data_IF_327944418502
#
_entry.id   IF_327944418502
#
_cell.length_a   1.000
_cell.length_b   1.000
_cell.length_c   1.000
_cell.angle_alpha   90.00
_cell.angle_beta   90.00
_cell.angle_gamma   90.00
#
_symmetry.space_group_name_H-M   'P 1'
#
loop_
_entity.id
_entity.type
_entity.pdbx_description
1 polymer ?
#
# COMPACT_ATOMS: atom_id res chain seq x y z
N UNK A 1 -8.85 19.67 23.91
CA UNK A 1 -8.16 18.25 23.33
C UNK A 1 -7.88 17.30 22.28
N UNK A 2 -7.47 17.51 21.58
CA UNK A 2 -7.43 16.37 20.65
C UNK A 2 -7.40 15.04 21.00
N UNK A 3 -8.33 14.03 20.15
CA UNK A 3 -8.12 12.91 20.39
C UNK A 3 -7.25 12.31 18.90
N UNK A 4 -6.56 12.29 19.79
CA UNK A 4 -5.05 11.02 18.63
C UNK A 4 -5.77 10.00 17.84
N UNK A 5 -6.07 9.73 16.13
CA UNK A 5 -6.31 8.47 16.28
C UNK A 5 -5.16 7.74 16.03
N UNK A 6 -4.90 6.08 16.31
CA UNK A 6 -4.08 5.74 16.39
C UNK A 6 -4.73 4.49 15.19
N UNK A 7 -4.06 3.89 14.51
CA UNK A 7 -4.16 2.70 13.92
C UNK A 7 -3.67 1.52 14.30
N UNK A 8 -4.46 0.66 15.00
CA UNK A 8 -3.73 -0.69 15.57
C UNK A 8 -4.16 -1.75 14.57
N UNK A 9 -5.04 -1.47 14.09
CA UNK A 9 -5.95 -2.79 13.30
C UNK A 9 -5.66 -2.28 11.65
N UNK A 10 -5.29 -3.24 10.76
CA UNK A 10 -5.95 -2.82 9.02
C UNK A 10 -6.79 -4.29 8.54
N UNK A 11 -7.86 -4.09 7.95
CA UNK A 11 -8.70 -5.10 7.81
C UNK A 11 -8.47 -5.45 6.34
N UNK A 12 -8.85 -6.78 5.95
CA UNK A 12 -8.84 -7.18 4.62
C UNK A 12 -9.44 -6.13 3.88
N UNK A 13 -10.59 -5.75 3.83
CA UNK A 13 -11.21 -4.59 2.96
C UNK A 13 -10.70 -3.45 2.89
N UNK A 14 -9.89 -2.83 4.12
CA UNK A 14 -9.34 -1.60 3.78
C UNK A 14 -7.94 -1.78 2.76
N UNK A 15 -7.37 -2.96 2.68
CA UNK A 15 -6.00 -3.48 1.92
C UNK A 15 -6.52 -3.43 0.64
N UNK A 16 -7.69 -4.46 0.60
CA UNK A 16 -8.46 -4.70 -0.58
C UNK A 16 -8.91 -3.21 -1.43
N UNK A 17 -9.31 -2.30 -0.71
CA UNK A 17 -10.16 -0.69 -1.30
C UNK A 17 -8.24 0.12 -1.56
N UNK A 18 -7.16 0.25 -0.51
CA UNK A 18 -6.07 0.74 -0.56
C UNK A 18 -5.64 0.29 -2.25
N UNK A 19 -5.19 -0.60 -2.26
CA UNK A 19 -4.47 -1.18 -3.56
C UNK A 19 -5.78 -1.01 -4.88
N UNK A 20 -6.67 -1.66 -4.43
CA UNK A 20 -6.96 -1.64 -5.76
C UNK A 20 -7.59 -0.16 -6.46
N UNK A 21 -7.82 0.95 -5.97
CA UNK A 21 -7.78 1.99 -6.34
C UNK A 21 -6.79 2.84 -6.27
N UNK A 22 -5.64 2.34 -5.76
CA UNK A 22 -3.76 2.87 -6.09
C UNK A 22 -3.36 2.26 -7.36
N UNK A 23 -3.25 1.35 -7.58
CA UNK A 23 -2.91 0.51 -8.26
C UNK A 23 -4.35 0.45 -10.25
N UNK A 24 -5.15 0.40 -10.06
CA UNK A 24 -6.21 0.38 -10.82
C UNK A 24 -6.00 1.62 -11.62
N UNK A 25 -5.37 1.64 -13.03
CA UNK A 25 -4.94 3.05 -13.88
C UNK A 25 -3.37 3.66 -13.64
N UNK A 26 -2.89 3.10 -12.70
CA UNK A 26 -1.76 3.89 -12.13
C UNK A 26 -0.75 3.64 -12.87
N UNK A 27 0.35 4.83 -13.23
CA UNK A 27 1.49 4.84 -14.27
C UNK A 27 2.25 4.40 -13.24
N UNK A 28 2.47 4.56 -11.96
CA UNK A 28 3.50 5.05 -11.43
C UNK A 28 3.65 3.77 -10.29
N UNK A 29 2.91 2.90 -10.22
CA UNK A 29 3.11 1.72 -9.75
C UNK A 29 1.94 0.67 -9.98
N UNK A 30 2.84 -0.44 -9.66
CA UNK A 30 2.10 -2.07 -9.42
C UNK A 30 2.64 -2.31 -7.85
N UNK A 31 1.83 -3.50 -7.48
CA UNK A 31 1.95 -4.48 -6.47
C UNK A 31 2.41 -5.89 -6.83
N UNK A 32 3.49 -6.84 -6.16
CA UNK A 32 3.19 -7.98 -5.98
C UNK A 32 3.63 -8.25 -5.59
N UNK A 33 3.46 -9.96 -5.10
CA UNK A 33 4.15 -10.70 -4.08
C UNK A 33 4.87 -12.40 -4.74
N UNK A 34 5.42 -12.60 -3.91
CA UNK A 34 5.92 -13.96 -4.26
C UNK A 34 4.79 -15.11 -4.07
N UNK A 35 5.16 -15.81 -5.53
CA UNK A 35 4.39 -16.96 -5.60
C UNK A 35 3.99 -17.68 -4.16
N UNK A 36 4.61 -18.52 -3.92
CA UNK A 36 4.39 -19.42 -2.78
C UNK A 36 4.23 -18.96 -1.47
N UNK A 37 4.08 -17.62 -1.42
CA UNK A 37 3.41 -16.90 -0.04
C UNK A 37 2.11 -16.81 -0.13
N UNK A 38 1.34 -17.45 -1.61
CA UNK A 38 0.21 -17.39 -1.62
C UNK A 38 -0.39 -18.65 -2.58
N UNK A 39 -0.14 -19.19 -3.64
CA UNK A 39 -0.27 -19.94 -3.87
C UNK A 39 0.32 -21.45 -3.52
N UNK A 40 -0.24 -22.86 -3.40
CA UNK A 40 -0.25 -23.90 -2.68
C UNK A 40 -0.37 -23.43 -1.19
N UNK A 41 -0.70 -22.59 -0.71
CA UNK A 41 -0.83 -22.06 0.74
C UNK A 41 -2.31 -22.54 1.67
N UNK A 42 -2.57 -22.50 2.73
CA UNK A 42 -4.16 -22.29 2.94
C UNK A 42 -4.62 -21.45 2.65
N UNK A 43 -3.90 -20.23 2.05
CA UNK A 43 -4.64 -18.80 1.57
C UNK A 43 -5.28 -18.97 0.48
N UNK A 44 -4.96 -19.46 -0.77
CA UNK A 44 -4.92 -19.93 -1.87
C UNK A 44 -6.88 -19.89 -2.48
N UNK A 45 -7.49 -19.45 -2.62
CA UNK A 45 -9.00 -19.48 -3.13
C UNK A 45 -8.90 -18.61 -4.50
N UNK A 46 -9.91 -19.68 -5.42
CA UNK A 46 -9.69 -19.71 -6.97
C UNK A 46 -10.73 -18.26 -7.29
N UNK A 47 -11.67 -18.10 -6.25
CA UNK A 47 -12.16 -16.71 -6.53
C UNK A 47 -11.65 -15.58 -5.70
N UNK A 48 -10.33 -15.52 -5.19
CA UNK A 48 -9.93 -14.26 -4.99
C UNK A 48 -9.00 -13.51 -6.42
N UNK A 49 -9.54 -11.94 -6.49
CA UNK A 49 -9.33 -10.91 -7.46
C UNK A 49 -7.41 -10.74 -6.84
N UNK A 50 -6.42 -10.23 -7.59
CA UNK A 50 -5.31 -10.20 -7.12
C UNK A 50 -5.13 -9.27 -5.81
N UNK A 51 -5.58 -8.20 -5.43
CA UNK A 51 -5.81 -7.58 -4.50
C UNK A 51 -6.55 -7.98 -3.09
N UNK A 52 -7.31 -9.13 -3.22
CA UNK A 52 -7.27 -9.95 -2.32
C UNK A 52 -6.22 -11.05 -1.83
N UNK A 53 -5.46 -11.27 -2.94
CA UNK A 53 -4.10 -12.27 -2.85
C UNK A 53 -3.16 -11.73 -1.48
N UNK A 54 -2.87 -9.88 -2.53
CA UNK A 54 -2.15 -9.19 -1.85
C UNK A 54 -2.46 -8.60 -0.32
N UNK A 55 -3.94 -8.61 0.03
CA UNK A 55 -4.28 -8.36 1.33
C UNK A 55 -3.88 -9.90 2.13
N UNK A 56 -4.60 -10.89 1.59
CA UNK A 56 -4.18 -12.47 2.37
C UNK A 56 -2.59 -12.67 2.70
N UNK A 57 -1.82 -12.09 1.79
CA UNK A 57 -0.22 -12.29 2.26
C UNK A 57 -0.29 -11.43 3.16
N UNK A 58 -0.35 -10.14 3.03
CA UNK A 58 0.39 -8.89 4.28
C UNK A 58 -0.28 -9.27 5.74
N UNK A 59 -2.31 -9.88 5.79
CA UNK A 59 -1.85 -10.28 6.70
C UNK A 59 -1.67 -11.45 7.47
N UNK A 60 -1.23 -12.27 6.61
CA UNK A 60 -0.35 -13.71 7.24
C UNK A 60 1.17 -13.59 7.70
N UNK A 61 1.49 -12.10 7.11
CA UNK A 61 2.57 -11.53 7.75
C UNK A 61 3.94 -11.53 7.22
N UNK A 62 3.34 -12.04 5.62
CA UNK A 62 4.40 -11.85 4.74
C UNK A 62 4.46 -10.30 3.94
N UNK A 63 5.46 -10.09 3.77
CA UNK A 63 5.55 -8.79 2.27
C UNK A 63 5.01 -8.75 1.11
N UNK A 64 4.55 -7.89 0.39
CA UNK A 64 4.15 -7.19 -1.03
C UNK A 64 5.31 -6.28 -1.18
N UNK A 65 4.87 -6.29 -2.68
CA UNK A 65 7.03 -5.40 -3.14
C UNK A 65 5.43 -4.35 -4.02
N UNK A 66 6.08 -3.33 -3.63
CA UNK A 66 5.73 -2.16 -4.46
C UNK A 66 6.77 -1.47 -5.61
N UNK A 67 6.28 -1.71 -6.68
CA UNK A 67 7.29 -1.31 -7.65
C UNK A 67 7.15 0.27 -8.46
N UNK A 68 7.92 0.84 -8.44
CA UNK A 68 7.90 2.12 -8.92
C UNK A 68 8.95 2.46 -10.15
N UNK A 69 7.93 2.79 -11.35
CA UNK A 69 8.68 2.60 -12.54
C UNK A 69 9.02 4.35 -13.00
N UNK A 70 8.91 5.16 -11.82
CA UNK A 70 9.55 6.43 -12.43
C UNK A 70 10.83 6.89 -11.17
N UNK A 71 11.36 6.03 -10.55
CA UNK A 71 12.11 6.15 -9.96
C UNK A 71 13.75 6.80 -10.41
N UNK A 72 13.22 6.31 -11.92
CA UNK A 72 15.28 6.44 -12.32
C UNK A 72 16.39 5.89 -11.93
N UNK A 73 15.69 4.71 -10.94
CA UNK A 73 17.06 3.89 -10.26
C UNK A 73 17.30 4.91 -8.76
N UNK A 74 16.46 6.12 -8.40
CA UNK A 74 16.60 6.22 -7.45
C UNK A 74 15.78 5.86 -6.50
N UNK A 75 16.09 5.35 -5.01
CA UNK A 75 15.33 5.02 -3.93
C UNK A 75 15.17 6.24 -2.95
N UNK A 76 13.56 6.47 -2.81
CA UNK A 76 13.38 7.59 -1.61
C UNK A 76 12.75 6.34 -0.54
N UNK A 77 13.01 7.46 0.76
CA UNK A 77 12.40 7.07 1.84
C UNK A 77 13.79 5.87 2.41
N UNK A 78 13.23 5.02 3.54
CA UNK A 78 13.97 3.70 4.12
C UNK A 78 13.72 2.54 3.80
N UNK A 79 12.31 2.23 3.19
CA UNK A 79 12.38 0.93 3.05
C UNK A 79 13.33 -0.19 2.46
N UNK A 80 13.17 -1.70 2.80
CA UNK A 80 14.27 -1.95 1.86
C UNK A 80 13.64 -1.72 0.44
N UNK A 81 14.50 -2.10 -0.55
CA UNK A 81 14.45 -1.77 -1.94
C UNK A 81 15.69 -2.34 -2.55
N UNK A 82 15.33 -2.73 -3.85
CA UNK A 82 15.85 -2.88 -4.82
C UNK A 82 16.06 -2.41 -6.16
N UNK A 83 16.70 -2.63 -7.27
CA UNK A 83 16.72 -2.65 -9.12
C UNK A 83 16.28 -3.13 -9.50
N UNK A 84 14.72 -3.54 -10.24
CA UNK A 84 14.24 -4.91 -10.71
C UNK A 84 14.64 -4.52 -12.45
N UNK A 85 15.80 -5.02 -12.85
CA UNK A 85 16.40 -4.28 -14.12
C UNK A 85 15.52 -4.80 -15.77
N UNK A 86 14.55 -5.69 -15.01
CA UNK A 86 13.70 -7.12 -15.75
C UNK A 86 12.33 -5.89 -16.33
N UNK A 87 11.98 -5.32 -15.09
CA UNK A 87 11.27 -4.71 -15.22
C UNK A 87 10.99 -3.21 -15.26
N UNK A 88 12.23 -2.61 -15.13
CA UNK A 88 12.77 -0.99 -15.28
C UNK A 88 11.94 -0.35 -13.50
N UNK A 89 12.26 -0.78 -12.87
CA UNK A 89 11.34 -0.53 -11.64
C UNK A 89 11.88 -0.78 -10.15
N UNK A 90 11.74 0.06 -9.77
CA UNK A 90 12.48 0.11 -7.98
C UNK A 90 11.58 -0.60 -7.25
N UNK A 91 11.81 -1.75 -6.44
CA UNK A 91 11.28 -2.73 -5.66
C UNK A 91 11.51 -2.56 -4.40
N UNK A 92 10.46 -1.86 -4.20
CA UNK A 92 10.44 -1.99 -2.67
C UNK A 92 9.62 -3.10 -1.80
N UNK A 93 10.28 -3.65 -0.49
CA UNK A 93 9.65 -5.03 0.42
C UNK A 93 8.44 -3.76 1.36
N UNK A 94 7.38 -4.34 1.24
CA UNK A 94 6.31 -3.34 1.79
C UNK A 94 5.77 -4.78 2.86
N UNK A 95 5.87 -4.43 4.37
CA UNK A 95 5.14 -5.17 5.31
C UNK A 95 3.77 -4.61 5.74
N UNK A 96 2.56 -5.43 6.61
CA UNK A 96 1.26 -4.63 6.86
C UNK A 96 1.92 -3.57 7.51
N UNK A 97 2.95 -4.26 8.96
CA UNK A 97 2.78 -2.78 10.09
C UNK A 97 3.82 -1.27 9.13
N UNK A 98 4.32 -1.76 7.86
CA UNK A 98 4.80 -0.67 7.28
C UNK A 98 3.89 0.19 6.67
N UNK A 99 2.63 -0.19 6.02
CA UNK A 99 1.04 0.37 5.67
C UNK A 99 0.78 0.86 6.90
N UNK A 100 0.34 0.14 8.33
CA UNK A 100 0.27 0.68 9.54
C UNK A 100 1.07 2.32 9.82
N UNK A 101 2.23 2.10 9.76
CA UNK A 101 3.50 3.23 10.01
C UNK A 101 2.77 4.84 8.85
N UNK A 102 2.57 4.27 7.39
CA UNK A 102 2.12 5.53 6.47
C UNK A 102 0.94 5.57 6.49
N UNK A 103 0.60 4.50 6.84
CA UNK A 103 -1.17 5.72 6.95
C UNK A 103 -1.82 6.52 8.55
N UNK A 104 -0.64 5.85 9.53
CA UNK A 104 -0.53 6.37 10.92
C UNK A 104 0.07 8.17 10.55
N UNK A 105 1.66 7.98 9.79
CA UNK A 105 2.10 9.67 9.37
C UNK A 105 0.65 10.19 8.59
N UNK A 106 0.51 9.29 7.57
CA UNK A 106 -0.88 10.51 7.32
C UNK A 106 -1.75 11.18 8.19
N UNK A 107 -2.36 10.42 8.64
CA UNK A 107 -2.71 10.77 9.92
C UNK A 107 -2.55 11.84 10.90
N UNK A 108 -1.13 12.00 11.23
CA UNK A 108 -0.98 13.18 12.13
C UNK A 108 -0.05 13.95 11.29
N UNK A 109 -0.14 13.92 9.76
CA UNK A 109 0.10 14.85 9.20
C UNK A 109 -0.79 16.14 8.88
N UNK A 110 -1.89 15.47 9.27
CA UNK A 110 -3.18 16.42 9.13
C UNK A 110 -3.46 16.35 7.50
N UNK A 111 -4.23 17.37 7.65
CA UNK A 111 -4.82 17.62 5.84
C UNK A 111 -5.88 16.91 5.10
N UNK A 112 -5.44 17.42 3.71
CA UNK A 112 -6.26 16.25 2.69
C UNK A 112 -5.73 14.51 2.88
N UNK A 113 -4.90 14.17 3.49
CA UNK A 113 -4.32 12.93 3.29
C UNK A 113 -4.66 12.00 4.42
N UNK A 114 -4.51 13.12 5.48
CA UNK A 114 -4.88 12.39 7.12
C UNK A 114 -6.83 11.94 6.57
N UNK A 115 -7.36 13.36 6.02
CA UNK A 115 -9.06 12.71 5.48
C UNK A 115 -9.04 11.24 5.02
N UNK A 116 -8.24 11.31 4.00
CA UNK A 116 -8.53 10.25 3.18
C UNK A 116 -7.87 9.07 3.58
N UNK A 117 -7.02 9.19 4.48
CA UNK A 117 -6.56 7.70 5.20
C UNK A 117 -7.76 7.22 6.60
N UNK A 118 -8.07 8.37 6.74
CA UNK A 118 -8.95 8.10 7.97
C UNK A 118 -10.38 7.40 7.59
N UNK A 119 -10.81 7.62 6.25
CA UNK A 119 -11.89 7.20 5.70
C UNK A 119 -11.94 6.01 5.22
N UNK A 120 -10.11 5.57 4.88
CA UNK A 120 -10.31 4.21 4.17
C UNK A 120 -10.29 3.33 5.89
N UNK A 121 -9.65 3.84 6.70
CA UNK A 121 -10.05 2.51 7.88
C UNK A 121 -11.41 2.81 8.80
N UNK A 122 -12.01 3.71 8.42
CA UNK A 122 -13.50 3.56 8.81
C UNK A 122 -14.60 3.14 7.68
N UNK A 123 -14.25 2.43 6.85
CA UNK A 123 -15.22 2.08 6.25
C UNK A 123 -15.78 2.57 4.82
N UNK A 124 -15.50 3.95 5.00
CA UNK A 124 -16.10 5.35 3.90
C UNK A 124 -14.97 5.99 3.36
N UNK A 125 -14.37 4.37 2.22
CA UNK A 125 -13.36 4.30 1.22
C UNK A 125 -14.43 4.91 -0.33
N UNK A 126 -15.29 4.62 -0.30
CA UNK A 126 -16.30 4.97 -1.52
C UNK A 126 -15.88 6.59 -1.60
N UNK A 127 -15.26 7.23 -1.24
CA UNK A 127 -14.54 8.85 -1.09
C UNK A 127 -13.36 8.46 -1.66
N UNK A 128 -12.46 7.74 -1.65
CA UNK A 128 -10.88 7.46 -1.92
C UNK A 128 -11.05 7.49 -3.95
N UNK A 129 -10.55 8.26 -4.71
CA UNK A 129 -10.26 7.92 -6.15
C UNK A 129 -8.60 7.85 -5.83
N UNK A 130 -8.11 8.05 -6.83
CA UNK A 130 -7.33 7.23 -7.53
C UNK A 130 -5.75 8.21 -7.36
N UNK A 131 -5.69 9.51 -7.16
CA UNK A 131 -4.61 10.32 -6.80
C UNK A 131 -4.37 10.23 -5.45
N UNK A 132 -5.56 10.42 -4.66
CA UNK A 132 -5.58 10.09 -2.46
C UNK A 132 -5.44 8.63 -2.75
N UNK A 133 -5.37 7.49 -2.95
CA UNK A 133 -4.90 6.58 -2.97
C UNK A 133 -3.32 6.15 -3.61
N UNK A 134 -3.00 6.70 -4.52
CA UNK A 134 -1.44 6.96 -4.60
C UNK A 134 -0.84 7.74 -3.83
N UNK A 135 -1.26 8.39 -3.01
CA UNK A 135 -0.53 9.98 -1.96
C UNK A 135 -0.59 8.54 -1.28
N UNK A 136 -1.36 7.97 -0.42
CA UNK A 136 -1.32 7.28 0.37
C UNK A 136 -0.09 6.42 0.54
N UNK A 137 -0.37 5.37 -1.20
CA UNK A 137 1.04 4.61 -1.35
C UNK A 137 2.33 4.84 -1.10
N UNK A 138 2.34 6.41 -1.73
CA UNK A 138 4.10 7.48 -1.71
C UNK A 138 3.91 7.44 -0.59
N UNK A 139 3.32 7.58 0.66
CA UNK A 139 3.39 7.52 1.99
C UNK A 139 4.06 6.66 2.77
N UNK A 140 3.27 5.55 2.27
CA UNK A 140 3.76 4.46 2.86
C UNK A 140 5.26 3.85 2.54
N UNK A 141 5.44 3.91 1.29
CA UNK A 141 6.68 3.14 0.69
C UNK A 141 7.79 4.32 0.88
N UNK A 142 7.29 5.42 0.45
CA UNK A 142 8.21 6.82 0.76
C UNK A 142 8.83 7.85 2.03
N UNK A 143 7.69 7.74 2.84
CA UNK A 143 7.29 8.64 3.79
C UNK A 143 6.67 10.27 3.77
N UNK A 144 6.35 10.32 2.42
CA UNK A 144 6.11 11.07 1.85
C UNK A 144 5.49 11.37 0.16
N UNK A 145 4.42 11.76 0.05
CA UNK A 145 3.91 12.02 -1.33
C UNK A 145 5.46 12.77 -2.46
N UNK A 146 5.63 12.42 -2.99
CA UNK A 146 6.99 12.45 -3.79
C UNK A 146 6.67 13.13 -5.51
N UNK A 147 5.21 12.56 -6.15
CA UNK A 147 5.36 12.47 -7.50
C UNK A 147 3.92 13.40 -7.58
N UNK A 148 3.16 13.40 -6.34
CA UNK A 148 1.79 14.07 -6.18
C UNK A 148 1.68 15.35 -6.74
#
# INVERSE_FOLDING_TARGET
MKTKTIITEISHDDLVDLFSTATYGSNFFSVVKKKDDYYGTELEDENDCREDTWAKVLLSGKPVYILDYYSEEVAYGKLPHEWDGKRGAMKYTVTLNDIKKGLQKAIDNGGFDSECAFDLINDDSCNLDLPEAENLVEIITFGEAIYG
#
